data_IF_610809247417
#
_entry.id   IF_610809247417
#
_cell.length_a   1.000
_cell.length_b   1.000
_cell.length_c   1.000
_cell.angle_alpha   90.00
_cell.angle_beta   90.00
_cell.angle_gamma   90.00
#
_symmetry.space_group_name_H-M   'P 1'
#
loop_
_entity.id
_entity.type
_entity.pdbx_description
1 polymer ?
#
# COMPACT_ATOMS: atom_id res chain seq x y z
N UNK A 1 10.98 -34.06 -0.46
CA UNK A 1 10.24 -33.88 -1.79
C UNK A 1 9.29 -32.88 -1.06
N UNK A 2 8.49 -33.00 -0.14
CA UNK A 2 7.48 -32.23 0.43
C UNK A 2 7.26 -31.07 0.53
N UNK A 3 8.80 -30.14 0.67
CA UNK A 3 9.03 -28.89 0.99
C UNK A 3 9.41 -28.59 -0.91
N UNK A 4 9.69 -29.40 -1.85
CA UNK A 4 9.91 -28.79 -3.51
C UNK A 4 8.29 -28.45 -3.93
N UNK A 5 7.70 -29.03 -3.55
CA UNK A 5 6.13 -29.31 -3.94
C UNK A 5 5.22 -28.07 -3.24
N UNK A 6 5.46 -28.04 -2.33
CA UNK A 6 5.16 -26.92 -1.46
C UNK A 6 5.59 -24.98 -1.96
N UNK A 7 6.69 -25.48 -2.36
CA UNK A 7 7.13 -24.10 -2.98
C UNK A 7 6.81 -24.28 -4.42
N UNK A 8 6.98 -25.50 -5.35
CA UNK A 8 5.94 -25.25 -6.86
C UNK A 8 4.91 -24.22 -6.20
N UNK A 9 3.96 -24.68 -5.63
CA UNK A 9 2.38 -24.17 -5.58
C UNK A 9 2.12 -22.92 -5.00
N UNK A 10 2.85 -22.63 -3.92
CA UNK A 10 3.67 -21.58 -3.56
C UNK A 10 4.10 -20.64 -5.14
N UNK A 11 4.32 -20.99 -6.01
CA UNK A 11 5.05 -20.07 -7.43
C UNK A 11 4.07 -20.14 -7.57
N UNK A 12 3.25 -21.15 -8.47
CA UNK A 12 2.11 -20.68 -8.98
C UNK A 12 1.02 -19.36 -8.67
N UNK A 13 0.67 -19.89 -7.25
CA UNK A 13 -0.19 -19.04 -6.52
C UNK A 13 0.34 -17.99 -6.86
N UNK A 14 2.04 -17.35 -6.56
CA UNK A 14 2.47 -15.82 -6.45
C UNK A 14 1.71 -15.29 -7.92
N UNK A 15 2.69 -16.34 -9.34
CA UNK A 15 2.47 -15.95 -10.15
C UNK A 15 0.99 -15.66 -10.86
N UNK A 16 -0.12 -16.75 -10.38
CA UNK A 16 -1.47 -15.82 -10.52
C UNK A 16 -1.49 -14.86 -9.87
N UNK A 17 -2.13 -14.60 -8.61
CA UNK A 17 -2.33 -13.20 -8.15
C UNK A 17 -1.69 -12.29 -8.97
N UNK A 18 -0.34 -12.42 -9.49
CA UNK A 18 0.34 -11.33 -9.77
C UNK A 18 0.36 -10.69 -10.94
N UNK A 19 -0.24 -11.77 -11.78
CA UNK A 19 -1.10 -11.28 -13.02
C UNK A 19 -2.52 -10.65 -12.97
N UNK A 20 -3.19 -11.33 -11.76
CA UNK A 20 -4.32 -10.63 -11.86
C UNK A 20 -4.52 -8.77 -11.34
N UNK A 21 -3.28 -8.69 -10.39
CA UNK A 21 -3.33 -7.70 -10.73
C UNK A 21 -2.67 -6.32 -11.54
N UNK A 22 -2.01 -7.27 -11.93
CA UNK A 22 -1.39 -6.33 -13.32
C UNK A 22 -2.53 -6.65 -14.34
N UNK A 23 -3.66 -7.16 -14.54
CA UNK A 23 -4.50 -7.11 -15.43
C UNK A 23 -5.35 -5.88 -15.10
N UNK A 24 -5.54 -5.49 -13.54
CA UNK A 24 -6.66 -4.64 -13.24
C UNK A 24 -6.03 -3.17 -12.89
N UNK A 25 -5.02 -3.12 -12.48
CA UNK A 25 -4.22 -1.85 -12.57
C UNK A 25 -4.83 -0.90 -13.62
N UNK A 26 -4.04 0.63 -13.47
CA UNK A 26 -3.95 1.23 -14.33
C UNK A 26 -2.42 1.30 -15.15
N UNK A 27 -1.54 0.94 -14.23
CA UNK A 27 -0.13 0.87 -14.71
C UNK A 27 0.38 0.06 -13.74
N UNK A 28 1.67 -0.97 -14.12
CA UNK A 28 2.60 -1.37 -13.26
C UNK A 28 4.14 -1.48 -13.77
N UNK A 29 4.81 -1.11 -12.49
CA UNK A 29 6.30 -1.28 -13.22
C UNK A 29 6.83 -2.38 -13.50
N UNK A 30 8.48 -2.56 -13.19
CA UNK A 30 9.06 -3.60 -13.17
C UNK A 30 8.64 -4.29 -11.67
N UNK A 31 9.05 -5.75 -11.70
CA UNK A 31 9.40 -6.69 -10.54
C UNK A 31 8.42 -6.80 -9.87
N UNK A 32 7.21 -6.54 -9.88
CA UNK A 32 5.81 -6.93 -8.58
C UNK A 32 5.79 -8.18 -8.72
N UNK A 33 5.53 -8.04 -7.49
CA UNK A 33 5.42 -9.56 -6.92
C UNK A 33 4.47 -9.94 -5.43
N UNK A 34 3.64 -10.41 -6.15
CA UNK A 34 2.17 -10.60 -4.79
C UNK A 34 1.54 -11.90 -4.51
N UNK A 35 2.36 -12.50 -3.03
CA UNK A 35 2.87 -13.00 -2.28
C UNK A 35 1.07 -13.98 -2.12
N UNK A 36 0.10 -13.01 -1.57
CA UNK A 36 -0.96 -13.77 -1.14
C UNK A 36 -2.12 -12.65 -1.78
N UNK A 37 -2.97 -13.13 -1.68
CA UNK A 37 -4.53 -13.17 -2.86
C UNK A 37 -4.85 -11.55 -2.36
N UNK A 38 -4.59 -9.87 -3.39
CA UNK A 38 -4.73 -9.03 -3.52
C UNK A 38 -5.81 -8.72 -4.68
N UNK A 39 -6.63 -7.61 -4.12
CA UNK A 39 -7.01 -7.18 -4.67
C UNK A 39 -6.92 -5.27 -5.27
N UNK A 40 -6.97 -5.06 -6.28
CA UNK A 40 -6.62 -3.36 -6.46
C UNK A 40 -8.02 -2.54 -7.60
N UNK A 41 -8.43 -1.12 -7.17
CA UNK A 41 -8.90 -0.83 -8.18
C UNK A 41 -8.26 -0.67 -9.46
N UNK A 42 -9.08 -0.05 -10.46
CA UNK A 42 -8.29 -0.17 -11.97
C UNK A 42 -8.07 1.75 -12.12
N UNK A 43 -8.18 2.46 -11.08
CA UNK A 43 -7.45 3.43 -11.10
C UNK A 43 -5.54 3.28 -10.30
N UNK A 44 -5.18 2.25 -10.20
CA UNK A 44 -3.70 1.80 -9.44
C UNK A 44 -2.90 1.95 -10.18
N UNK A 45 -1.67 2.94 -9.87
CA UNK A 45 -0.54 2.60 -10.25
C UNK A 45 0.25 2.60 -9.36
N UNK A 46 1.13 1.69 -9.58
CA UNK A 46 2.43 0.90 -9.26
C UNK A 46 4.00 1.01 -9.85
N UNK A 47 4.87 1.03 -8.95
CA UNK A 47 6.07 1.89 -9.84
C UNK A 47 6.66 0.08 -9.30
N UNK A 48 8.32 0.70 -9.43
CA UNK A 48 9.46 -1.01 -9.36
C UNK A 48 9.35 -1.39 -8.04
N UNK A 49 9.57 -2.93 -7.87
CA UNK A 49 9.78 -3.58 -7.08
C UNK A 49 8.33 -3.54 -5.57
N UNK A 50 7.62 -3.58 -6.75
CA UNK A 50 6.57 -3.65 -5.57
C UNK A 50 6.22 -4.37 -4.97
N UNK A 51 6.05 -4.83 -3.37
CA UNK A 51 5.67 -6.20 -2.75
C UNK A 51 4.16 -6.22 -2.39
N UNK A 52 3.33 -7.13 -3.02
CA UNK A 52 1.80 -7.24 -1.98
C UNK A 52 1.93 -8.89 -1.24
N UNK A 53 1.56 -8.54 -0.14
CA UNK A 53 1.25 -9.95 0.70
C UNK A 53 -0.12 -10.36 1.20
N UNK A 54 -1.09 -9.49 0.50
CA UNK A 54 -2.66 -9.32 0.88
C UNK A 54 -2.94 -8.27 0.55
N UNK A 55 -2.93 -7.02 -0.03
CA UNK A 55 -3.30 -5.89 -0.45
C UNK A 55 -4.60 -5.87 -1.20
N UNK A 56 -6.17 -4.83 -0.45
CA UNK A 56 -6.71 -4.70 -0.99
C UNK A 56 -7.14 -3.59 -1.47
N UNK A 57 -7.19 -2.99 -2.57
CA UNK A 57 -7.26 -1.46 -2.84
C UNK A 57 -8.67 -1.06 -3.57
N UNK A 58 -9.48 -0.03 -3.00
CA UNK A 58 -10.92 -0.25 -3.28
C UNK A 58 -11.07 1.29 -2.98
N UNK A 59 -12.40 1.70 -4.04
CA UNK A 59 -12.57 2.64 -4.40
C UNK A 59 -12.13 3.18 -5.90
N UNK A 60 -12.68 4.54 -6.54
CA UNK A 60 -12.74 5.21 -7.53
C UNK A 60 -11.95 5.93 -7.90
N UNK A 61 -11.03 6.48 -7.23
CA UNK A 61 -10.12 7.56 -6.88
C UNK A 61 -9.01 6.56 -7.02
N UNK A 62 -7.74 7.26 -7.27
CA UNK A 62 -6.56 6.89 -8.09
C UNK A 62 -5.75 6.51 -6.48
N UNK A 63 -4.76 5.11 -6.67
CA UNK A 63 -3.79 5.01 -5.40
C UNK A 63 -2.57 4.74 -6.24
N UNK A 64 -1.86 5.59 -6.24
CA UNK A 64 -0.35 5.85 -6.43
C UNK A 64 1.01 5.07 -5.45
N UNK A 65 1.36 3.81 -5.82
CA UNK A 65 2.29 3.31 -4.98
C UNK A 65 3.59 3.50 -5.86
N UNK A 66 4.79 4.14 -5.04
CA UNK A 66 6.08 4.78 -5.48
C UNK A 66 6.98 3.12 -5.60
N UNK A 67 8.02 3.46 -6.03
CA UNK A 67 9.16 2.10 -6.29
C UNK A 67 9.74 1.51 -4.69
N UNK A 68 9.96 0.29 -4.82
CA UNK A 68 10.47 -0.63 -3.76
C UNK A 68 9.14 -0.90 -2.11
N UNK A 69 8.05 -0.25 -2.60
CA UNK A 69 6.92 -0.52 -1.66
C UNK A 69 6.78 -2.08 -1.35
N UNK A 70 6.56 -2.03 -0.02
CA UNK A 70 6.14 -3.50 0.70
C UNK A 70 4.91 -3.23 2.09
N UNK A 71 3.96 -4.09 1.65
CA UNK A 71 3.18 -4.60 2.75
C UNK A 71 3.21 -5.32 3.18
N UNK A 72 2.41 -5.76 4.55
CA UNK A 72 2.29 -7.03 5.62
C UNK A 72 1.42 -7.29 5.00
N UNK A 73 0.80 -8.67 5.43
CA UNK A 73 -0.36 -9.22 5.30
C UNK A 73 -1.79 -8.95 5.96
N UNK A 74 -2.21 -8.85 4.81
CA UNK A 74 -4.35 -8.17 5.45
C UNK A 74 -3.97 -6.36 5.04
N UNK A 75 -3.14 -5.63 4.37
CA UNK A 75 -3.51 -4.48 4.34
C UNK A 75 -4.98 -4.01 3.56
N UNK A 76 -5.43 -2.91 3.72
CA UNK A 76 -6.49 -2.41 2.89
C UNK A 76 -6.03 -0.96 2.92
N UNK A 77 -6.82 -0.43 1.55
CA UNK A 77 -6.54 0.93 1.14
C UNK A 77 -8.02 1.34 0.70
N UNK A 78 -9.02 2.56 0.97
CA UNK A 78 -10.38 3.14 0.70
C UNK A 78 -10.09 4.37 0.19
N UNK A 79 -9.89 4.67 -1.32
CA UNK A 79 -9.97 6.22 -1.73
C UNK A 79 -11.60 6.50 -1.87
N UNK A 80 -12.57 5.98 -1.06
CA UNK A 80 -14.13 6.72 -1.13
C UNK A 80 -14.79 6.72 0.53
N UNK A 81 -15.22 7.64 0.06
CA UNK A 81 -16.28 7.54 1.48
C UNK A 81 -17.75 8.16 1.37
N UNK A 82 -19.09 7.39 1.69
CA UNK A 82 -20.17 8.02 1.69
C UNK A 82 -20.01 9.71 1.86
N UNK A 83 -20.79 10.55 1.72
CA UNK A 83 -21.57 12.27 2.02
C UNK A 83 -22.02 12.34 3.09
N UNK A 84 -21.55 12.42 4.22
CA UNK A 84 -22.28 12.38 5.17
C UNK A 84 -22.77 13.65 5.98
N UNK A 85 -22.38 15.15 4.58
CA UNK A 85 -23.05 16.20 4.65
C UNK A 85 -23.99 16.25 3.67
N UNK A 86 -24.29 15.18 2.66
CA UNK A 86 -25.77 15.00 1.55
C UNK A 86 -26.91 15.47 1.99
N UNK A 87 -27.82 14.82 1.72
CA UNK A 87 -29.59 15.68 1.83
C UNK A 87 -30.06 14.01 2.58
N UNK A 88 -29.29 13.45 3.18
CA UNK A 88 -29.85 12.15 4.10
C UNK A 88 -28.92 11.63 4.66
N UNK A 89 -30.00 10.73 5.80
CA UNK A 89 -28.90 10.66 7.06
C UNK A 89 -29.02 9.19 6.87
N UNK A 90 -28.25 8.27 6.96
CA UNK A 90 -26.68 8.26 7.76
C UNK A 90 -26.08 9.22 6.67
N UNK A 91 -25.77 9.24 5.21
CA UNK A 91 -25.72 9.48 3.84
C UNK A 91 -26.41 9.74 3.08
N UNK A 92 -26.42 10.22 1.37
CA UNK A 92 -26.94 10.06 0.58
C UNK A 92 -26.53 9.45 -0.72
N UNK A 93 -27.18 8.88 -1.72
CA UNK A 93 -26.56 8.90 -2.48
C UNK A 93 -24.79 8.81 -3.62
N UNK A 94 -24.51 10.11 -2.72
CA UNK A 94 -23.23 10.62 -3.28
C UNK A 94 -21.79 10.12 -2.66
N UNK A 95 -20.75 10.45 -3.38
CA UNK A 95 -19.60 9.75 -2.87
C UNK A 95 -18.55 10.89 -2.27
N UNK A 96 -18.03 11.38 -1.69
CA UNK A 96 -16.70 11.78 -1.59
C UNK A 96 -15.30 10.47 -1.77
N UNK A 97 -14.96 11.02 -3.56
CA UNK A 97 -13.59 10.14 -3.30
C UNK A 97 -12.53 11.04 -3.37
N UNK A 98 -11.05 10.71 -3.06
CA UNK A 98 -9.55 11.20 -2.71
C UNK A 98 -8.63 10.34 -2.98
N UNK A 99 -7.30 10.87 -3.70
CA UNK A 99 -6.70 9.65 -4.38
C UNK A 99 -5.71 9.62 -2.68
N UNK A 100 -4.88 8.34 -3.29
CA UNK A 100 -3.97 8.05 -2.18
C UNK A 100 -2.48 8.05 -2.55
N UNK A 101 -1.31 8.68 -1.75
CA UNK A 101 -0.28 8.60 -2.74
C UNK A 101 1.03 8.17 -1.17
N UNK A 102 1.36 7.19 -2.15
CA UNK A 102 2.47 6.41 -1.40
C UNK A 102 3.83 6.70 -1.81
N UNK A 103 4.58 7.28 -1.40
CA UNK A 103 6.18 7.51 -1.90
C UNK A 103 7.09 6.27 -2.01
N UNK A 104 7.98 6.51 -2.33
CA UNK A 104 8.96 5.37 -2.63
C UNK A 104 9.54 4.79 -0.90
N UNK A 105 9.89 3.57 -1.25
CA UNK A 105 10.35 2.83 -0.42
C UNK A 105 10.09 2.78 1.25
N UNK A 106 8.70 2.89 1.05
CA UNK A 106 7.57 2.58 2.45
C UNK A 106 7.24 1.45 2.51
N UNK A 107 7.10 0.97 4.15
CA UNK A 107 7.06 -0.36 4.59
C UNK A 107 5.58 -0.04 5.13
N UNK A 108 4.73 -0.72 5.31
CA UNK A 108 3.12 -1.48 6.18
C UNK A 108 3.69 -2.51 6.55
N UNK A 109 3.54 -2.57 7.89
CA UNK A 109 2.96 -3.78 8.55
C UNK A 109 1.70 -4.47 8.62
N UNK A 110 1.41 -5.27 8.90
CA UNK A 110 0.46 -6.17 9.15
C UNK A 110 -0.67 -5.29 9.10
N UNK A 111 -2.07 -5.16 8.40
CA UNK A 111 -3.10 -5.20 8.99
C UNK A 111 -3.09 -3.41 8.96
N UNK A 112 -2.39 -2.67 8.14
CA UNK A 112 -2.96 -1.74 7.79
C UNK A 112 -4.26 -0.96 7.33
N UNK A 113 -4.71 0.05 7.65
CA UNK A 113 -5.68 0.31 6.56
C UNK A 113 -5.43 2.13 6.40
N UNK A 114 -5.42 2.33 5.47
CA UNK A 114 -5.19 3.63 4.83
C UNK A 114 -6.25 4.10 3.72
N UNK A 115 -6.73 5.43 4.56
CA UNK A 115 -8.41 5.98 4.34
C UNK A 115 -8.11 6.98 3.54
N UNK A 116 -8.87 7.94 2.30
CA UNK A 116 -8.89 8.64 1.32
C UNK A 116 -8.32 9.91 1.47
N UNK A 117 -7.31 10.29 0.76
CA UNK A 117 -6.21 11.44 0.68
C UNK A 117 -5.19 11.42 1.25
N UNK A 118 -4.84 10.33 2.00
CA UNK A 118 -3.52 10.03 2.95
C UNK A 118 -2.58 10.10 1.37
N UNK A 119 -1.33 11.22 2.27
CA UNK A 119 0.02 10.94 1.90
C UNK A 119 1.12 10.61 3.11
N UNK A 120 1.32 8.95 2.26
CA UNK A 120 2.56 8.80 3.05
C UNK A 120 3.95 9.13 2.12
N UNK A 121 5.24 9.75 2.94
CA UNK A 121 6.36 10.20 2.49
C UNK A 121 7.73 9.34 2.51
N UNK A 122 7.93 9.19 1.61
CA UNK A 122 9.29 8.29 1.30
C UNK A 122 9.77 7.85 2.25
N UNK A 123 10.33 6.73 2.39
CA UNK A 123 10.92 6.06 3.49
C UNK A 123 10.30 5.78 4.89
N UNK A 124 8.92 5.89 4.72
CA UNK A 124 7.60 5.98 6.07
C UNK A 124 8.04 4.65 6.35
N UNK A 125 7.55 4.55 7.36
CA UNK A 125 7.53 3.22 7.98
C UNK A 125 6.11 3.03 8.51
N UNK A 126 4.84 2.54 8.86
CA UNK A 126 2.95 2.39 9.27
C UNK A 126 3.51 1.28 9.84
N UNK A 127 3.44 1.23 11.48
CA UNK A 127 3.40 0.06 12.35
C UNK A 127 2.12 -0.88 11.88
N UNK A 128 2.17 -1.95 12.43
CA UNK A 128 1.03 -2.84 12.09
C UNK A 128 -0.06 -2.69 12.88
N UNK A 129 -1.57 -2.94 12.35
CA UNK A 129 -2.66 -2.52 12.86
C UNK A 129 -2.66 -1.22 12.86
N UNK A 130 -1.96 -0.43 12.53
CA UNK A 130 -2.77 1.35 12.24
C UNK A 130 -3.36 1.37 11.59
N UNK A 131 -4.06 2.75 11.50
CA UNK A 131 -5.25 3.46 10.62
C UNK A 131 -5.12 4.56 10.07
N UNK A 132 -4.64 4.72 9.03
CA UNK A 132 -3.46 5.87 8.42
C UNK A 132 -4.32 7.05 7.91
N UNK A 133 -4.64 8.38 8.17
CA UNK A 133 -5.32 9.63 7.54
C UNK A 133 -4.05 10.60 7.90
N UNK A 134 -4.88 11.63 6.45
CA UNK A 134 -3.70 12.45 6.68
C UNK A 134 -2.37 12.57 5.75
N UNK A 135 -1.16 13.12 6.47
CA UNK A 135 0.03 13.10 5.52
C UNK A 135 0.73 12.20 7.01
N UNK A 136 1.98 11.55 6.49
CA UNK A 136 3.26 10.74 7.27
C UNK A 136 4.48 11.47 6.05
N UNK A 137 5.05 12.17 7.01
CA UNK A 137 6.07 12.60 6.71
C UNK A 137 7.00 11.91 6.03
N UNK A 138 7.95 12.09 4.92
CA UNK A 138 9.31 11.30 4.89
C UNK A 138 10.53 10.67 5.81
N UNK A 139 10.52 9.79 5.79
CA UNK A 139 11.20 9.05 6.99
C UNK A 139 10.43 8.56 8.12
N UNK A 140 9.40 9.34 8.48
CA UNK A 140 8.27 9.10 9.56
C UNK A 140 8.10 7.92 10.00
N UNK A 141 8.37 6.90 11.14
CA UNK A 141 7.51 5.98 12.08
C UNK A 141 6.06 6.05 12.60
N UNK A 142 5.05 5.71 12.14
CA UNK A 142 3.95 6.43 12.62
C UNK A 142 3.28 4.91 13.05
N UNK A 143 2.24 5.17 13.70
CA UNK A 143 1.20 4.08 14.03
C UNK A 143 0.03 4.78 14.63
N UNK A 144 -0.82 3.81 15.64
CA UNK A 144 -2.19 3.65 16.45
C UNK A 144 -3.46 4.07 15.05
N UNK A 145 -4.31 4.22 15.87
CA UNK A 145 -5.91 4.85 15.30
C UNK A 145 -6.10 6.43 16.14
N UNK A 146 -5.89 7.52 15.31
CA UNK A 146 -5.05 7.68 13.81
C UNK A 146 -3.76 7.73 13.96
N UNK A 147 -2.93 6.74 12.98
CA UNK A 147 -1.58 7.06 13.47
C UNK A 147 -0.83 7.79 13.11
N UNK A 148 0.11 8.19 14.37
CA UNK A 148 0.62 9.02 14.72
C UNK A 148 2.17 8.91 14.86
N UNK A 149 2.89 10.09 13.64
CA UNK A 149 4.38 9.68 14.32
C UNK A 149 5.13 9.72 15.34
N UNK A 150 5.80 9.06 16.11
CA UNK A 150 6.47 8.51 17.06
C UNK A 150 8.18 8.57 17.09
N UNK A 151 8.11 7.80 16.20
CA UNK A 151 9.86 8.51 15.58
C UNK A 151 10.10 8.57 14.14
N UNK A 152 11.10 8.96 14.00
CA UNK A 152 11.85 9.22 12.60
C UNK A 152 13.17 8.13 11.93
N UNK A 153 13.60 7.72 10.72
CA UNK A 153 14.66 6.33 10.67
C UNK A 153 15.80 7.85 10.60
N UNK A 154 16.70 6.95 11.07
CA UNK A 154 18.03 7.51 10.70
C UNK A 154 18.13 8.15 9.14
N UNK A 155 18.16 9.40 8.48
CA UNK A 155 18.13 9.87 7.38
C UNK A 155 19.43 9.73 6.60
N UNK A 156 20.60 10.22 7.30
CA UNK A 156 21.60 9.70 6.57
C UNK A 156 22.24 8.20 6.71
N UNK A 157 21.77 7.55 7.32
CA UNK A 157 22.22 6.05 7.22
C UNK A 157 20.75 5.56 6.14
N UNK A 158 20.06 6.06 5.84
CA UNK A 158 18.60 5.57 4.83
C UNK A 158 18.89 6.44 3.62
N UNK A 159 19.66 7.56 3.41
CA UNK A 159 20.03 8.39 2.06
C UNK A 159 21.37 7.46 1.37
N UNK A 160 22.12 6.85 2.48
CA UNK A 160 23.75 6.39 2.16
C UNK A 160 22.91 4.79 1.68
N UNK A 161 22.35 3.97 2.05
CA UNK A 161 21.50 3.17 1.39
C UNK A 161 20.91 3.09 -0.06
N UNK A 162 20.28 3.97 -0.10
CA UNK A 162 19.29 4.46 -1.30
C UNK A 162 20.23 5.22 -1.80
N UNK A 163 21.43 5.67 -2.09
CA UNK A 163 22.62 5.83 -2.77
C UNK A 163 23.42 4.84 -3.50
N UNK A 164 23.73 3.41 -2.74
CA UNK A 164 24.29 2.48 -2.57
C UNK A 164 23.27 1.19 -3.47
N UNK A 165 21.82 2.02 -3.73
CA UNK A 165 21.04 0.78 -4.53
C UNK A 165 20.95 -0.27 -3.68
N UNK A 166 20.90 -0.32 -2.81
CA UNK A 166 20.56 -1.29 -1.44
C UNK A 166 19.04 -0.92 -0.87
N UNK A 167 18.52 -2.09 -1.44
CA UNK A 167 16.78 -2.09 -2.02
C UNK A 167 16.65 -3.47 -1.34
N UNK A 168 15.45 -3.78 -0.80
CA UNK A 168 15.30 -5.25 -0.70
C UNK A 168 14.29 -5.91 -1.51
#
# INVERSE_FOLDING_TARGET
MISKIFNFFKGIKRSYYTFRVKRTAKSVGRDLTVNNYSYVSPGTVLGDNVNFNGMKIQGSAQVIIGDNFHSGIECMMITDSHNFEGEAVPYDSTVISKDIVIEDNVWLGNRVLILPGTHIGEGAIIQAGSVVVGEIPKYGIAGGHPAKVFKYRNAEHYEKLKKEGRFH
#
